data_IF_462419414238
#
_entry.id   IF_462419414238
#
_cell.length_a   1.000
_cell.length_b   1.000
_cell.length_c   1.000
_cell.angle_alpha   90.00
_cell.angle_beta   90.00
_cell.angle_gamma   90.00
#
_symmetry.space_group_name_H-M   'P 1'
#
loop_
_entity.id
_entity.type
_entity.pdbx_description
1 polymer ?
#
# COMPACT_ATOMS: atom_id res chain seq x y z
N UNK A 1 23.31 10.36 -1.14
CA UNK A 1 22.64 8.93 -1.12
C UNK A 1 23.22 7.85 0.19
N UNK A 2 24.43 7.52 0.38
CA UNK A 2 25.47 7.03 1.83
C UNK A 2 26.41 7.90 1.64
N UNK A 3 26.09 8.77 2.83
CA UNK A 3 27.34 9.39 3.49
C UNK A 3 28.16 9.03 4.17
N UNK A 4 28.42 7.28 3.86
CA UNK A 4 29.37 6.58 4.41
C UNK A 4 30.44 6.02 3.73
N UNK A 5 31.45 5.68 4.20
CA UNK A 5 32.69 5.06 3.75
C UNK A 5 33.76 6.47 3.80
N UNK A 6 35.04 6.35 2.73
CA UNK A 6 35.79 7.01 2.67
C UNK A 6 35.97 7.96 2.21
N UNK A 7 34.57 8.39 1.58
CA UNK A 7 34.54 9.44 1.32
C UNK A 7 33.90 10.64 2.57
N UNK A 8 33.02 10.10 3.05
CA UNK A 8 32.68 10.62 4.41
C UNK A 8 33.77 11.06 5.48
N UNK A 9 34.82 10.07 5.12
CA UNK A 9 36.27 10.35 6.31
C UNK A 9 36.95 11.78 5.62
N UNK A 10 37.31 11.65 4.63
CA UNK A 10 37.48 12.49 3.62
C UNK A 10 37.10 13.60 3.37
N UNK A 11 35.76 13.77 3.64
CA UNK A 11 35.19 15.12 4.06
C UNK A 11 35.45 15.75 5.09
N UNK A 12 35.50 15.29 6.41
CA UNK A 12 35.77 14.97 7.66
C UNK A 12 37.26 15.90 7.70
N UNK A 13 38.17 15.25 7.12
CA UNK A 13 39.47 15.62 7.06
C UNK A 13 39.71 16.98 6.54
N UNK A 14 38.93 17.59 5.40
CA UNK A 14 38.79 18.45 4.83
C UNK A 14 38.38 19.29 5.01
N UNK A 15 37.55 19.41 6.12
CA UNK A 15 36.57 20.66 7.12
C UNK A 15 36.76 20.32 8.68
N UNK A 16 38.03 20.04 8.98
CA UNK A 16 37.99 19.18 10.68
C UNK A 16 37.29 20.56 11.39
N UNK A 17 36.85 21.86 11.29
CA UNK A 17 36.25 22.39 12.10
C UNK A 17 34.94 22.85 11.86
N UNK A 18 34.20 22.36 10.97
CA UNK A 18 32.89 22.19 10.16
C UNK A 18 31.87 21.08 11.13
N UNK A 19 30.66 21.56 11.41
CA UNK A 19 29.33 21.13 11.82
C UNK A 19 28.45 20.31 10.93
N UNK A 20 28.49 19.18 11.44
CA UNK A 20 27.90 17.97 10.20
C UNK A 20 26.53 18.13 10.78
N UNK A 21 25.20 18.12 9.98
CA UNK A 21 24.52 17.58 10.47
C UNK A 21 24.47 16.82 9.33
N UNK A 22 23.08 15.34 9.63
CA UNK A 22 22.05 14.91 8.81
C UNK A 22 20.96 14.94 9.06
N UNK A 23 20.27 15.14 7.49
CA UNK A 23 18.73 14.68 7.85
C UNK A 23 18.81 13.81 6.76
N UNK A 24 17.64 12.72 7.39
CA UNK A 24 17.41 11.68 7.08
C UNK A 24 15.74 10.95 7.38
N UNK A 25 14.91 10.44 6.24
CA UNK A 25 13.65 9.89 6.71
C UNK A 25 13.81 8.04 7.34
N UNK A 26 15.04 7.72 7.55
CA UNK A 26 15.26 6.81 7.88
C UNK A 26 16.57 6.18 7.83
N UNK A 27 17.01 6.41 9.20
CA UNK A 27 18.61 6.32 10.18
C UNK A 27 18.81 5.26 10.49
N UNK A 28 20.02 4.69 9.88
CA UNK A 28 20.68 3.52 9.94
C UNK A 28 21.00 2.51 10.81
N UNK A 29 19.72 1.78 11.77
CA UNK A 29 20.27 1.31 12.42
C UNK A 29 21.00 0.18 12.82
N UNK A 30 21.89 -0.08 12.02
CA UNK A 30 22.87 -1.54 12.48
C UNK A 30 23.73 -0.72 12.45
N UNK A 31 24.48 -1.23 13.75
CA UNK A 31 25.61 -1.32 14.34
C UNK A 31 25.76 0.44 14.94
N UNK A 32 24.62 1.10 15.29
CA UNK A 32 24.76 2.57 15.71
C UNK A 32 25.63 3.51 14.23
N UNK A 33 25.23 3.13 12.78
CA UNK A 33 26.04 3.88 12.22
C UNK A 33 25.70 5.30 11.57
N UNK A 34 24.65 5.43 12.22
CA UNK A 34 24.20 7.22 11.60
C UNK A 34 24.71 7.59 12.75
N UNK A 35 24.24 7.20 14.07
CA UNK A 35 24.50 7.93 15.46
C UNK A 35 26.19 8.27 15.18
N UNK A 36 26.70 7.32 15.70
CA UNK A 36 28.85 7.36 15.44
C UNK A 36 28.97 8.43 14.62
N UNK A 37 28.35 8.69 13.45
CA UNK A 37 29.26 9.25 12.64
C UNK A 37 28.28 10.65 12.55
N UNK A 38 27.70 11.22 12.79
CA UNK A 38 27.12 12.37 13.07
C UNK A 38 26.42 12.94 14.57
N UNK A 39 26.17 12.03 15.75
CA UNK A 39 25.95 12.15 16.90
C UNK A 39 24.67 11.77 17.13
N UNK A 40 24.21 12.37 18.30
CA UNK A 40 22.66 11.73 18.67
C UNK A 40 21.81 12.41 17.84
N UNK A 41 20.48 11.61 17.93
CA UNK A 41 19.31 12.11 16.91
C UNK A 41 18.93 13.64 18.10
N UNK A 42 18.69 15.12 17.07
CA UNK A 42 18.37 16.32 17.71
C UNK A 42 16.93 16.58 17.69
N UNK A 43 16.62 15.92 16.50
CA UNK A 43 15.16 16.02 16.32
C UNK A 43 14.69 15.14 15.38
N UNK A 44 13.14 14.56 15.68
CA UNK A 44 12.85 13.55 14.99
C UNK A 44 11.35 14.22 15.06
N UNK A 45 10.66 13.81 13.26
CA UNK A 45 8.94 14.51 13.14
C UNK A 45 9.08 12.92 12.35
N UNK A 46 7.81 11.91 13.15
CA UNK A 46 7.38 10.75 13.08
C UNK A 46 6.68 10.56 12.49
N UNK A 47 6.18 9.72 11.76
CA UNK A 47 4.76 9.53 10.68
C UNK A 47 3.47 9.32 11.42
N UNK A 48 3.40 8.97 12.38
CA UNK A 48 2.33 8.86 13.42
C UNK A 48 1.95 10.28 13.44
N UNK A 49 3.35 11.13 13.53
CA UNK A 49 2.88 12.93 13.97
C UNK A 49 2.26 13.20 12.81
N UNK A 50 2.87 13.21 11.54
CA UNK A 50 2.89 13.44 10.10
C UNK A 50 1.51 13.25 9.70
N UNK A 51 0.79 11.91 10.24
CA UNK A 51 -0.11 11.36 10.07
C UNK A 51 -1.69 12.27 10.56
N UNK A 52 -1.23 12.56 12.02
CA UNK A 52 -1.80 13.43 13.22
C UNK A 52 -2.12 14.91 12.35
N UNK A 53 -0.93 15.43 12.49
CA UNK A 53 -0.52 16.54 11.42
C UNK A 53 -0.98 16.72 10.08
N UNK A 54 -2.17 15.27 9.33
CA UNK A 54 -2.44 15.62 7.79
C UNK A 54 -1.53 15.88 7.39
N UNK A 55 -0.22 15.82 7.22
CA UNK A 55 0.92 15.80 6.28
C UNK A 55 1.44 15.01 5.18
N UNK A 56 0.68 13.54 5.55
CA UNK A 56 0.66 12.31 5.08
C UNK A 56 -0.16 11.43 5.02
N UNK A 57 -0.81 10.79 4.13
CA UNK A 57 -2.01 9.76 4.43
C UNK A 57 -1.93 8.66 5.45
N UNK A 58 -2.62 8.04 6.23
CA UNK A 58 -2.46 6.68 7.03
C UNK A 58 -2.47 5.94 6.34
N UNK A 59 -1.38 4.92 6.74
CA UNK A 59 -1.59 3.46 5.65
C UNK A 59 -2.45 2.31 7.09
N UNK A 60 -3.15 0.97 6.21
CA UNK A 60 -3.66 0.18 5.98
C UNK A 60 -2.52 -0.93 5.14
N UNK A 61 -2.39 -1.85 6.46
CA UNK A 61 -1.91 -3.35 6.05
C UNK A 61 -2.63 -4.40 5.71
N UNK A 62 -3.26 -5.55 5.17
CA UNK A 62 -3.33 -6.57 4.66
C UNK A 62 -2.71 -7.51 3.85
N UNK A 63 -2.38 -8.52 4.87
CA UNK A 63 -1.60 -10.07 4.54
C UNK A 63 -2.55 -10.61 3.26
N UNK A 64 -1.97 -11.22 2.10
CA UNK A 64 -2.51 -12.14 1.48
C UNK A 64 -1.95 -13.22 1.14
N UNK A 65 -1.48 -13.85 1.60
CA UNK A 65 -0.39 -15.30 1.40
C UNK A 65 -1.16 -15.91 0.66
N UNK A 66 -1.12 -16.80 -0.67
CA UNK A 66 -1.85 -17.65 -1.57
C UNK A 66 -1.66 -18.89 -0.21
N UNK A 67 -2.86 -19.52 -0.13
CA UNK A 67 -2.56 -21.34 0.65
C UNK A 67 -1.78 -21.59 -1.48
N UNK A 68 -0.87 -22.52 -1.04
CA UNK A 68 -0.02 -22.63 -2.01
C UNK A 68 0.03 -24.33 -1.39
N UNK A 69 -0.55 -24.90 -0.99
CA UNK A 69 -0.49 -25.95 -0.57
C UNK A 69 -1.45 -26.73 -1.82
N UNK A 70 -0.70 -27.56 -2.17
CA UNK A 70 -0.68 -28.46 -3.57
C UNK A 70 -1.88 -29.11 -3.82
N UNK A 71 -3.07 -28.50 -3.63
CA UNK A 71 -4.14 -28.92 -4.24
C UNK A 71 -5.10 -28.49 -5.04
N UNK A 72 -5.06 -28.72 -6.11
CA UNK A 72 -6.21 -27.87 -7.26
C UNK A 72 -7.42 -27.65 -6.52
N UNK A 73 -8.55 -27.94 -5.12
CA UNK A 73 -9.17 -27.98 -4.85
C UNK A 73 -8.80 -26.12 -3.58
N UNK A 74 -7.70 -26.29 -3.37
CA UNK A 74 -7.34 -24.94 -3.03
C UNK A 74 -7.35 -23.48 -3.51
N UNK A 75 -6.96 -24.23 -5.16
CA UNK A 75 -6.87 -23.10 -5.89
C UNK A 75 -8.01 -22.51 -6.64
N UNK A 76 -8.90 -23.02 -6.98
CA UNK A 76 -9.97 -23.42 -7.12
C UNK A 76 -11.12 -22.47 -6.07
N UNK A 77 -10.59 -22.85 -4.88
CA UNK A 77 -11.28 -22.01 -4.16
C UNK A 77 -11.24 -20.46 -3.66
N UNK A 78 -9.39 -20.73 -3.62
CA UNK A 78 -9.12 -19.44 -3.59
C UNK A 78 -9.61 -18.45 -5.13
N UNK A 79 -9.27 -19.08 -6.14
CA UNK A 79 -9.82 -18.59 -7.21
C UNK A 79 -11.61 -17.72 -7.45
N UNK A 80 -12.34 -18.79 -6.74
CA UNK A 80 -13.61 -18.63 -6.64
C UNK A 80 -13.50 -17.23 -5.35
N UNK A 81 -12.97 -17.52 -5.27
CA UNK A 81 -13.29 -16.26 -3.69
C UNK A 81 -12.70 -14.88 -4.07
N UNK A 82 -11.27 -14.50 -4.91
CA UNK A 82 -10.71 -13.75 -5.41
C UNK A 82 -11.56 -12.85 -6.81
N UNK A 83 -12.71 -13.88 -6.89
CA UNK A 83 -13.69 -13.59 -8.00
C UNK A 83 -15.16 -13.82 -8.31
N UNK A 84 -15.10 -14.12 -6.70
CA UNK A 84 -17.09 -14.09 -6.36
C UNK A 84 -17.52 -12.49 -7.01
N UNK A 85 -17.28 -11.43 -7.21
CA UNK A 85 -17.82 -10.28 -7.43
C UNK A 85 -17.68 -9.77 -8.80
N UNK A 86 -16.83 -10.90 -9.44
CA UNK A 86 -16.93 -10.80 -11.01
C UNK A 86 -18.34 -11.15 -11.84
N UNK A 87 -18.94 -10.98 -12.50
CA UNK A 87 -20.12 -11.75 -13.44
C UNK A 87 -19.74 -12.90 -13.60
N UNK A 88 -20.27 -13.95 -14.08
CA UNK A 88 -19.88 -15.59 -14.22
C UNK A 88 -19.28 -15.84 -16.19
N UNK A 89 -19.77 -14.40 -16.75
CA UNK A 89 -19.26 -14.43 -18.12
C UNK A 89 -17.59 -14.06 -17.72
N UNK A 90 -17.07 -12.94 -16.84
CA UNK A 90 -16.35 -12.43 -16.66
C UNK A 90 -15.33 -13.51 -15.94
N UNK A 91 -15.68 -13.74 -14.96
CA UNK A 91 -14.78 -15.49 -14.81
C UNK A 91 -14.69 -16.48 -15.72
N UNK A 92 -15.86 -16.79 -16.22
CA UNK A 92 -15.30 -17.85 -17.57
C UNK A 92 -14.54 -17.02 -18.66
N UNK A 93 -14.67 -16.06 -18.62
CA UNK A 93 -13.03 -15.35 -19.54
C UNK A 93 -11.88 -15.78 -19.11
N UNK A 94 -11.89 -15.25 -18.00
CA UNK A 94 -10.67 -15.31 -17.14
C UNK A 94 -10.41 -16.77 -16.76
N UNK A 95 -10.99 -17.54 -16.52
CA UNK A 95 -10.87 -18.97 -16.46
C UNK A 95 -10.26 -19.74 -17.63
N UNK A 96 -11.19 -18.91 -19.05
CA UNK A 96 -10.54 -19.76 -20.31
C UNK A 96 -8.88 -18.83 -20.65
N UNK A 97 -8.85 -18.00 -20.13
CA UNK A 97 -7.15 -17.15 -20.46
C UNK A 97 -6.29 -18.31 -19.53
N UNK A 98 -6.94 -18.06 -18.02
CA UNK A 98 -5.75 -19.12 -17.19
C UNK A 98 -5.73 -20.65 -17.49
N UNK A 99 -7.05 -21.21 -17.80
CA UNK A 99 -6.87 -22.47 -18.10
C UNK A 99 -6.16 -23.35 -19.50
N UNK A 100 -6.12 -22.48 -20.28
CA UNK A 100 -5.59 -22.69 -21.64
C UNK A 100 -4.17 -23.41 -21.76
N UNK A 101 -3.04 -23.73 -20.56
CA UNK A 101 -2.16 -23.43 -20.16
C UNK A 101 -1.56 -24.34 -19.06
N UNK A 102 -1.88 -25.82 -19.78
CA UNK A 102 -2.36 -26.91 -18.45
C UNK A 102 -1.11 -27.13 -18.10
N UNK A 103 -1.02 -27.63 -16.22
CA UNK A 103 -0.23 -28.03 -15.61
C UNK A 103 1.12 -28.24 -15.50
N UNK A 104 1.51 -27.23 -14.86
CA UNK A 104 2.73 -27.15 -14.13
C UNK A 104 2.37 -26.22 -12.77
N UNK A 105 2.11 -26.77 -11.60
CA UNK A 105 1.99 -26.53 -10.29
C UNK A 105 3.15 -26.17 -9.88
N UNK A 106 3.91 -24.63 -9.93
CA UNK A 106 5.13 -24.28 -9.57
C UNK A 106 4.93 -23.32 -9.31
N UNK A 107 6.33 -22.36 -8.77
CA UNK A 107 6.69 -20.71 -8.47
C UNK A 107 5.52 -19.99 -10.01
N UNK A 108 5.53 -20.00 -10.65
CA UNK A 108 4.64 -19.57 -11.93
C UNK A 108 2.83 -19.73 -11.91
N UNK A 109 2.51 -20.32 -11.48
CA UNK A 109 1.39 -20.25 -10.60
C UNK A 109 0.75 -19.54 -9.20
N UNK A 110 2.27 -19.42 -8.33
CA UNK A 110 1.83 -18.12 -7.33
C UNK A 110 1.64 -16.83 -8.32
N UNK A 111 2.69 -16.58 -8.73
CA UNK A 111 3.09 -15.64 -9.52
C UNK A 111 1.52 -14.68 -10.36
N UNK A 112 0.97 -16.18 -11.47
CA UNK A 112 -0.26 -15.67 -11.69
C UNK A 112 -1.43 -15.66 -10.59
N UNK A 113 -1.28 -16.20 -9.87
CA UNK A 113 -2.58 -16.21 -8.95
C UNK A 113 -2.31 -14.66 -8.24
N UNK A 114 -1.10 -14.69 -7.95
CA UNK A 114 -0.91 -13.15 -7.40
C UNK A 114 -1.35 -11.95 -8.41
N UNK A 115 -0.86 -11.90 -9.86
CA UNK A 115 -1.15 -11.09 -10.75
C UNK A 115 -2.74 -10.88 -10.94
N UNK A 116 -3.70 -12.24 -11.02
CA UNK A 116 -5.01 -11.97 -10.83
C UNK A 116 -5.40 -11.03 -9.69
N UNK A 117 -5.10 -11.11 -8.63
CA UNK A 117 -5.48 -11.03 -7.25
C UNK A 117 -5.66 -9.14 -7.33
N UNK A 118 -4.15 -8.93 -7.92
CA UNK A 118 -3.68 -7.35 -8.10
C UNK A 118 -4.53 -6.92 -8.81
N UNK A 119 -5.16 -8.06 -10.41
CA UNK A 119 -5.48 -6.99 -11.17
C UNK A 119 -7.32 -6.77 -10.87
N UNK A 120 -7.67 -7.63 -10.10
CA UNK A 120 -9.00 -7.21 -9.57
C UNK A 120 -9.14 -6.29 -8.71
N UNK A 121 -8.00 -6.69 -7.50
CA UNK A 121 -8.17 -5.74 -6.28
C UNK A 121 -7.99 -4.31 -6.60
N UNK A 122 -7.07 -4.10 -7.90
CA UNK A 122 -6.76 -2.77 -8.19
C UNK A 122 -7.77 -1.84 -9.30
N UNK A 123 -8.32 -2.99 -10.44
CA UNK A 123 -9.54 -2.44 -10.75
C UNK A 123 -10.96 -2.00 -10.06
N UNK A 124 -11.44 -2.95 -8.95
CA UNK A 124 -12.52 -2.40 -8.25
C UNK A 124 -12.37 -1.68 -7.03
N UNK A 125 -10.85 -1.68 -6.43
CA UNK A 125 -11.51 -0.94 -5.11
C UNK A 125 -9.77 0.44 -5.36
N UNK A 126 -9.16 0.58 -6.31
CA UNK A 126 -7.55 1.15 -6.30
C UNK A 126 -8.41 2.34 -7.78
N UNK A 127 -8.74 2.15 -8.81
CA UNK A 127 -8.79 2.64 -10.23
C UNK A 127 -9.34 4.41 -9.51
N UNK A 128 -10.02 5.10 -10.07
CA UNK A 128 -10.59 6.30 -10.29
C UNK A 128 -9.23 7.41 -10.29
N UNK A 129 -8.38 6.97 -11.41
CA UNK A 129 -6.78 7.60 -11.60
C UNK A 129 -5.78 8.11 -10.48
N UNK A 130 -6.03 6.98 -9.98
CA UNK A 130 -4.81 6.47 -9.04
C UNK A 130 -4.18 5.66 -9.49
N UNK A 131 -2.90 5.18 -9.26
CA UNK A 131 -1.58 4.52 -9.79
C UNK A 131 -1.73 3.34 -8.13
N UNK A 132 -0.50 2.12 -8.59
CA UNK A 132 0.09 1.48 -7.98
C UNK A 132 1.68 1.10 -8.42
N UNK A 133 2.10 0.73 -6.85
CA UNK A 133 3.82 -0.06 -7.84
C UNK A 133 3.58 -1.81 -7.24
N UNK A 134 3.85 -2.96 -7.77
CA UNK A 134 4.51 -4.07 -7.20
C UNK A 134 5.94 -3.98 -7.06
N UNK A 135 6.15 -4.50 -5.78
CA UNK A 135 7.43 -4.62 -5.78
C UNK A 135 7.69 -6.30 -5.86
N UNK A 136 8.15 -6.91 -6.54
CA UNK A 136 8.58 -8.06 -6.51
C UNK A 136 10.44 -8.47 -6.53
N UNK A 137 10.62 -9.84 -6.21
CA UNK A 137 11.93 -10.56 -5.68
C UNK A 137 13.24 -10.76 -6.94
N UNK A 138 12.25 -10.56 -8.08
CA UNK A 138 13.60 -10.57 -8.98
C UNK A 138 13.33 -10.16 -10.62
N UNK A 139 13.96 -9.96 -11.19
CA UNK A 139 13.71 -9.51 -13.06
C UNK A 139 12.76 -10.53 -13.51
N UNK A 140 13.13 -11.73 -13.33
CA UNK A 140 12.37 -13.10 -14.11
C UNK A 140 11.21 -12.77 -13.56
N UNK A 141 10.36 -12.70 -12.23
CA UNK A 141 9.44 -12.54 -11.70
C UNK A 141 8.52 -11.18 -11.97
N UNK A 142 9.53 -10.41 -12.30
CA UNK A 142 8.71 -8.71 -12.69
C UNK A 142 8.45 -9.17 -14.60
N UNK A 143 8.88 -9.93 -14.79
CA UNK A 143 8.86 -10.01 -16.59
C UNK A 143 7.42 -10.97 -16.65
N UNK A 144 7.22 -12.21 -15.85
CA UNK A 144 6.06 -12.84 -15.27
C UNK A 144 4.44 -12.23 -14.67
N UNK A 145 5.14 -11.15 -14.30
CA UNK A 145 4.54 -10.75 -13.64
C UNK A 145 3.53 -9.47 -14.47
N UNK A 146 4.53 -9.23 -15.49
CA UNK A 146 4.00 -8.42 -16.32
C UNK A 146 2.76 -8.97 -17.90
N UNK A 147 3.52 -10.34 -17.85
CA UNK A 147 2.79 -10.90 -18.85
C UNK A 147 1.52 -11.43 -18.55
N UNK A 148 1.92 -11.76 -17.18
CA UNK A 148 0.27 -12.02 -16.69
C UNK A 148 -0.85 -11.27 -16.37
N UNK A 149 -0.41 -10.10 -16.18
CA UNK A 149 -1.26 -8.70 -16.01
C UNK A 149 -1.55 -7.85 -17.37
N UNK A 150 -0.80 -8.51 -18.45
CA UNK A 150 -1.35 -8.21 -19.91
C UNK A 150 -1.97 -9.32 -20.20
N UNK A 151 -1.89 -10.42 -20.35
CA UNK A 151 -2.93 -11.25 -20.18
C UNK A 151 -4.47 -11.41 -19.53
N UNK A 152 -4.47 -10.85 -18.13
CA UNK A 152 -5.90 -10.14 -17.71
C UNK A 152 -6.50 -8.95 -18.40
N UNK A 153 -5.79 -7.92 -19.12
CA UNK A 153 -6.34 -7.39 -19.67
C UNK A 153 -6.84 -5.82 -19.38
N UNK A 154 -6.77 -6.26 -17.92
CA UNK A 154 -8.11 -5.02 -17.20
C UNK A 154 -7.23 -3.21 -17.32
N UNK A 155 -6.19 -3.17 -17.46
CA UNK A 155 -4.82 -2.13 -17.42
C UNK A 155 -3.36 -2.32 -17.94
N UNK A 156 -2.75 -1.03 -18.15
CA UNK A 156 -1.73 -1.13 -18.79
C UNK A 156 -0.68 -1.19 -17.38
N UNK A 157 0.20 -2.06 -17.52
CA UNK A 157 1.49 -2.13 -16.58
C UNK A 157 3.18 -1.62 -16.82
N UNK A 158 3.95 -1.57 -16.73
CA UNK A 158 5.23 -1.16 -16.99
C UNK A 158 6.13 -1.54 -16.29
N UNK A 159 7.40 -2.50 -16.41
CA UNK A 159 8.47 -2.66 -16.03
C UNK A 159 9.82 -2.09 -15.78
N UNK A 160 9.94 -1.41 -14.80
CA UNK A 160 11.30 -0.43 -14.27
C UNK A 160 12.37 -1.35 -13.22
N UNK A 161 13.58 -1.90 -14.03
CA UNK A 161 14.31 -2.82 -13.29
C UNK A 161 15.73 -2.46 -14.20
N UNK A 162 17.18 -2.45 -13.45
CA UNK A 162 18.21 -1.95 -13.65
C UNK A 162 18.86 -2.81 -14.74
N UNK A 163 19.53 -2.80 -16.09
CA UNK A 163 20.12 -3.66 -16.60
C UNK A 163 20.72 -5.11 -16.56
N UNK A 164 20.69 -6.34 -17.37
CA UNK A 164 21.19 -7.26 -17.29
C UNK A 164 22.90 -7.34 -16.69
N UNK A 165 23.31 -7.86 -15.50
CA UNK A 165 24.68 -7.83 -15.52
C UNK A 165 25.26 -8.27 -16.04
N UNK A 166 26.10 -8.13 -17.06
CA UNK A 166 26.71 -8.38 -17.89
C UNK A 166 27.83 -9.22 -17.47
N UNK A 167 28.72 -8.68 -16.15
CA UNK A 167 30.36 -9.18 -16.06
C UNK A 167 30.82 -10.16 -16.05
N UNK A 168 31.46 -10.63 -17.12
CA UNK A 168 31.92 -11.79 -16.89
C UNK A 168 32.41 -12.00 -15.06
N UNK A 169 32.70 -13.39 -14.39
CA UNK A 169 33.04 -14.08 -13.58
C UNK A 169 32.36 -13.34 -11.54
N UNK A 170 30.92 -13.34 -12.12
CA UNK A 170 30.13 -13.13 -10.89
C UNK A 170 29.00 -14.42 -11.12
N UNK A 171 29.60 -15.30 -10.18
CA UNK A 171 28.89 -16.97 -10.18
C UNK A 171 28.07 -16.81 -8.60
N UNK A 172 28.02 -15.65 -8.23
CA UNK A 172 26.29 -15.40 -7.48
C UNK A 172 24.96 -15.50 -8.14
N UNK A 173 24.64 -16.76 -8.19
CA UNK A 173 23.49 -17.55 -9.00
C UNK A 173 22.43 -16.24 -8.54
N UNK A 174 22.44 -14.78 -9.06
CA UNK A 174 21.97 -13.67 -9.60
C UNK A 174 20.67 -14.15 -10.81
N UNK A 175 19.40 -14.29 -10.38
CA UNK A 175 18.70 -14.63 -11.77
C UNK A 175 18.56 -13.98 -13.04
N UNK A 176 19.51 -12.50 -12.44
CA UNK A 176 19.71 -11.02 -12.91
C UNK A 176 19.83 -11.36 -14.34
N UNK A 177 20.58 -12.13 -15.11
CA UNK A 177 21.12 -12.37 -16.05
C UNK A 177 20.64 -13.51 -17.13
N UNK A 178 19.28 -14.28 -16.69
CA UNK A 178 19.20 -15.18 -17.14
C UNK A 178 18.86 -15.33 -18.71
N UNK A 179 18.57 -15.99 -20.03
CA UNK A 179 18.08 -15.79 -21.13
C UNK A 179 17.32 -14.92 -21.09
N UNK A 180 16.22 -15.07 -20.40
CA UNK A 180 14.69 -14.79 -20.64
C UNK A 180 14.79 -13.20 -20.08
N UNK A 181 15.26 -12.66 -19.27
CA UNK A 181 15.85 -11.24 -18.87
C UNK A 181 16.57 -10.72 -19.61
N UNK A 182 17.43 -10.90 -20.39
CA UNK A 182 18.15 -10.44 -21.25
C UNK A 182 17.86 -10.56 -22.73
N UNK A 183 16.80 -10.98 -23.25
CA UNK A 183 15.89 -11.23 -24.85
C UNK A 183 14.70 -9.90 -23.94
N UNK A 184 14.00 -10.34 -23.17
CA UNK A 184 13.35 -8.74 -22.77
C UNK A 184 13.89 -7.64 -22.40
N UNK A 185 15.22 -7.43 -22.22
CA UNK A 185 15.76 -6.38 -22.08
C UNK A 185 16.19 -5.58 -23.35
N UNK A 186 16.72 -6.39 -24.57
CA UNK A 186 16.72 -6.22 -25.69
C UNK A 186 15.18 -5.73 -26.73
N UNK A 187 14.50 -6.46 -26.35
CA UNK A 187 13.17 -6.08 -26.95
C UNK A 187 12.54 -5.18 -26.45
N UNK A 188 12.49 -4.86 -25.35
CA UNK A 188 11.93 -3.54 -24.96
C UNK A 188 12.42 -1.99 -24.50
N UNK A 189 13.73 -2.05 -24.15
CA UNK A 189 14.58 -1.21 -24.06
C UNK A 189 16.10 -0.87 -25.16
N UNK A 190 16.37 -2.26 -25.34
CA UNK A 190 17.30 -2.48 -26.98
C UNK A 190 18.49 -1.58 -26.63
N UNK A 191 18.96 -0.39 -27.04
CA UNK A 191 20.21 0.26 -27.07
C UNK A 191 19.60 1.95 -26.32
N UNK A 192 18.56 2.07 -26.06
CA UNK A 192 18.36 3.30 -25.27
C UNK A 192 19.04 3.25 -24.08
N UNK A 193 19.47 4.36 -23.54
CA UNK A 193 19.25 5.01 -22.23
C UNK A 193 18.63 3.91 -21.26
N UNK A 194 19.28 3.69 -20.22
CA UNK A 194 18.14 3.41 -19.21
C UNK A 194 17.60 4.08 -18.20
N UNK A 195 18.36 5.16 -18.07
CA UNK A 195 17.88 6.41 -17.16
C UNK A 195 16.50 7.36 -18.22
N UNK A 196 16.96 7.40 -19.27
CA UNK A 196 16.10 7.91 -20.51
C UNK A 196 14.76 6.92 -20.40
N UNK A 197 14.68 5.57 -20.84
CA UNK A 197 13.62 4.49 -20.07
C UNK A 197 13.31 4.85 -19.17
N UNK A 198 12.99 4.55 -17.34
CA UNK A 198 12.96 4.83 -16.69
C UNK A 198 12.37 6.47 -16.38
N UNK A 199 12.84 7.18 -16.37
CA UNK A 199 12.09 8.79 -16.89
C UNK A 199 10.97 8.94 -17.78
N UNK A 200 10.86 8.59 -18.50
CA UNK A 200 9.98 8.53 -19.81
C UNK A 200 8.67 7.56 -18.85
N UNK A 201 8.78 6.22 -18.31
CA UNK A 201 7.87 5.53 -17.66
C UNK A 201 7.45 6.32 -16.66
N UNK A 202 8.27 7.22 -15.87
CA UNK A 202 7.63 7.52 -14.84
C UNK A 202 6.86 8.81 -14.89
N UNK A 203 7.18 9.38 -16.51
CA UNK A 203 6.46 10.53 -16.56
C UNK A 203 5.07 10.08 -17.49
N UNK A 204 5.07 8.76 -17.88
CA UNK A 204 3.57 8.69 -18.47
C UNK A 204 2.76 7.97 -17.38
N UNK A 205 3.75 7.45 -16.08
CA UNK A 205 3.34 6.87 -14.80
C UNK A 205 2.06 8.37 -14.29
N UNK A 206 2.61 9.06 -14.30
CA UNK A 206 2.42 10.82 -13.66
C UNK A 206 0.92 10.83 -14.75
N UNK A 207 0.97 10.52 -16.00
CA UNK A 207 0.04 11.84 -17.01
C UNK A 207 -0.53 11.02 -17.81
N UNK A 208 -0.25 9.76 -18.21
CA UNK A 208 -0.81 8.54 -18.69
C UNK A 208 -2.57 7.48 -17.63
N UNK A 209 -3.22 8.10 -17.97
CA UNK A 209 -4.25 6.95 -17.17
C UNK A 209 -4.48 5.63 -17.85
N UNK A 210 -3.84 5.32 -18.73
CA UNK A 210 -3.72 3.62 -19.14
C UNK A 210 -3.31 3.27 -17.97
N UNK A 211 -1.29 3.73 -18.11
CA UNK A 211 -0.83 2.66 -17.19
C UNK A 211 -0.85 3.27 -15.49
N UNK A 212 -1.31 2.06 -15.15
CA UNK A 212 -1.77 1.96 -13.43
C UNK A 212 -0.92 1.67 -13.00
N UNK A 213 0.31 -0.04 -13.30
CA UNK A 213 0.82 -0.14 -12.14
C UNK A 213 2.35 -0.23 -12.88
N UNK A 214 3.24 0.34 -11.90
CA UNK A 214 4.41 -0.06 -12.21
C UNK A 214 4.77 -1.32 -11.54
N UNK A 215 5.64 -2.34 -12.16
CA UNK A 215 6.20 -3.50 -11.35
C UNK A 215 8.25 -3.01 -11.69
N UNK A 216 8.32 -3.13 -10.11
CA UNK A 216 9.35 -2.84 -9.20
C UNK A 216 10.41 -3.72 -8.88
N UNK A 217 11.37 -4.12 -9.34
CA UNK A 217 12.71 -5.05 -8.60
C UNK A 217 12.91 -3.93 -6.87
N UNK A 218 13.95 -3.27 -7.30
CA UNK A 218 14.58 -2.27 -6.90
C UNK A 218 14.50 -0.69 -6.61
N UNK A 219 14.61 -0.49 -8.18
CA UNK A 219 14.32 0.72 -8.44
C UNK A 219 12.72 1.47 -8.03
N UNK A 220 12.98 2.68 -8.06
CA UNK A 220 11.88 3.35 -7.33
C UNK A 220 10.87 2.77 -6.00
N UNK A 221 11.22 2.02 -5.61
CA UNK A 221 11.28 1.69 -3.62
C UNK A 221 11.78 2.89 -2.91
N UNK A 222 13.22 3.39 -3.96
CA UNK A 222 13.36 4.60 -2.82
C UNK A 222 13.50 5.71 -3.99
N UNK A 223 13.20 6.87 -3.16
CA UNK A 223 13.52 7.85 -4.05
C UNK A 223 12.23 8.28 -4.88
N UNK A 224 11.50 7.66 -5.46
CA UNK A 224 10.28 7.94 -6.10
C UNK A 224 9.50 8.80 -5.50
N UNK A 225 8.86 9.60 -5.77
CA UNK A 225 7.81 10.87 -5.61
C UNK A 225 6.73 10.52 -6.68
N UNK A 226 5.54 10.22 -6.11
CA UNK A 226 4.50 9.91 -6.95
C UNK A 226 3.04 10.07 -6.15
N UNK A 227 2.15 10.94 -5.69
CA UNK A 227 1.26 11.33 -4.97
C UNK A 227 0.39 10.13 -4.99
N UNK A 228 -0.09 10.22 -6.74
CA UNK A 228 -1.24 9.10 -6.95
C UNK A 228 -1.10 7.86 -6.89
N UNK A 229 0.21 7.56 -6.04
CA UNK A 229 0.58 5.93 -6.00
C UNK A 229 0.08 5.59 -4.28
N UNK A 230 -0.87 4.96 -4.97
CA UNK A 230 -2.14 4.57 -3.54
C UNK A 230 -1.93 2.95 -3.12
N UNK A 231 -1.14 2.39 -3.86
CA UNK A 231 -1.39 0.83 -3.17
C UNK A 231 0.15 0.73 -3.62
N UNK A 232 0.63 -0.40 -2.99
CA UNK A 232 1.85 -0.94 -2.97
C UNK A 232 2.12 -2.71 -2.64
N UNK A 233 1.67 -3.46 -3.33
CA UNK A 233 1.35 -4.93 -3.38
C UNK A 233 3.09 -5.13 -3.56
N UNK A 234 3.35 -6.07 -2.29
CA UNK A 234 4.39 -6.99 -2.54
C UNK A 234 4.67 -8.26 -2.29
N UNK A 235 5.18 -8.80 -3.21
CA UNK A 235 6.19 -10.10 -3.48
C UNK A 235 7.11 -10.16 -3.25
N UNK A 236 7.76 -9.62 -2.23
CA UNK A 236 9.40 -9.04 -2.48
C UNK A 236 9.42 -9.44 -0.73
N UNK A 237 11.02 -10.08 -0.32
CA UNK A 237 11.31 -9.85 1.25
C UNK A 237 12.00 -8.62 1.24
N UNK A 238 11.32 -7.84 2.06
CA UNK A 238 11.96 -6.51 2.49
C UNK A 238 11.94 -6.23 3.69
N UNK A 239 13.03 -5.87 3.91
CA UNK A 239 13.80 -5.85 5.54
C UNK A 239 14.35 -4.19 5.70
N UNK A 240 14.10 -3.96 7.12
CA UNK A 240 14.03 -3.03 7.83
C UNK A 240 14.18 -1.72 7.00
N UNK A 241 15.49 -0.79 6.75
CA UNK A 241 15.52 0.45 6.27
C UNK A 241 14.81 0.70 4.64
N UNK A 242 14.72 -0.78 3.70
CA UNK A 242 14.19 -1.19 2.49
C UNK A 242 12.94 -0.93 2.59
N UNK A 243 12.47 -1.57 3.70
CA UNK A 243 11.13 -1.89 4.02
C UNK A 243 10.40 -0.33 4.15
N UNK A 244 10.62 0.39 5.04
CA UNK A 244 10.29 1.50 5.41
C UNK A 244 10.43 2.66 4.30
N UNK A 245 11.62 2.63 3.31
CA UNK A 245 11.42 3.52 2.14
C UNK A 245 10.40 2.57 1.52
N UNK A 246 9.92 1.60 0.96
CA UNK A 246 9.13 0.98 0.26
C UNK A 246 7.30 2.13 0.67
N UNK A 247 7.35 1.60 1.66
CA UNK A 247 6.08 2.18 2.70
C UNK A 247 5.64 3.78 2.33
N UNK A 248 6.95 4.08 2.38
CA UNK A 248 6.67 5.54 2.37
C UNK A 248 6.10 6.09 0.90
N UNK A 249 6.15 5.34 -0.05
CA UNK A 249 5.76 5.77 -1.66
C UNK A 249 4.47 5.78 -1.60
N UNK A 250 3.63 5.33 -1.04
CA UNK A 250 1.83 4.98 -0.55
C UNK A 250 1.23 5.93 0.21
N UNK A 251 2.28 6.49 1.24
CA UNK A 251 1.64 7.51 2.17
C UNK A 251 1.56 9.12 1.68
N UNK A 252 1.81 9.83 0.53
CA UNK A 252 1.45 10.57 -0.23
C UNK A 252 0.38 11.51 0.09
N UNK A 253 0.05 12.74 0.16
CA UNK A 253 -1.21 13.13 -0.03
C UNK A 253 -1.72 13.11 -1.78
N UNK A 254 -2.68 12.79 -1.55
CA UNK A 254 -4.00 13.23 -2.62
C UNK A 254 -4.87 13.43 -2.52
N UNK A 255 -5.85 14.10 -3.55
CA UNK A 255 -7.31 14.58 -3.03
C UNK A 255 -8.34 13.02 -3.23
N UNK A 256 -7.71 12.07 -3.99
CA UNK A 256 -8.99 11.42 -4.05
C UNK A 256 -8.20 9.96 -2.73
N UNK A 257 -7.25 10.31 -1.94
CA UNK A 257 -6.65 9.20 -1.31
C UNK A 257 -6.63 9.59 -0.35
N UNK A 258 -7.72 8.45 0.57
CA UNK A 258 -8.21 8.56 2.06
C UNK A 258 -6.59 7.43 3.27
N UNK A 259 -6.26 7.08 2.25
CA UNK A 259 -4.95 6.00 3.21
C UNK A 259 -4.21 5.32 1.65
N UNK A 260 -3.29 5.20 1.96
CA UNK A 260 -2.17 4.33 1.25
C UNK A 260 -2.35 2.71 1.60
N UNK A 261 -2.40 1.80 1.03
CA UNK A 261 -2.48 0.38 1.06
C UNK A 261 -1.16 -0.72 0.96
N UNK A 262 -1.10 -1.13 1.96
CA UNK A 262 0.04 -1.91 1.80
C UNK A 262 -0.44 -3.44 1.66
N UNK A 263 -0.66 -4.55 0.59
CA UNK A 263 -0.97 -6.20 0.22
C UNK A 263 0.23 -6.44 -0.08
N UNK A 264 0.65 -7.59 1.32
CA UNK A 264 1.79 -8.12 0.93
C UNK A 264 0.94 -9.56 0.75
N UNK A 265 2.03 -10.41 -0.37
CA UNK A 265 1.93 -11.63 -0.66
C UNK A 265 2.78 -12.49 0.01
N UNK A 266 3.95 -11.90 0.66
CA UNK A 266 5.63 -12.06 1.22
C UNK A 266 5.40 -12.64 2.79
N UNK A 267 4.17 -12.45 3.88
CA UNK A 267 3.99 -12.52 4.79
C UNK A 267 5.40 -11.54 5.57
N UNK A 268 5.30 -10.19 5.62
CA UNK A 268 6.97 -9.33 6.04
C UNK A 268 6.28 -8.97 7.20
N UNK A 269 5.06 -9.40 7.69
CA UNK A 269 4.81 -8.10 9.01
C UNK A 269 5.27 -8.51 10.17
N UNK A 270 5.54 -10.04 9.99
CA UNK A 270 6.57 -10.41 11.61
C UNK A 270 8.05 -8.98 11.38
N UNK A 271 8.45 -9.01 10.19
CA UNK A 271 9.57 -8.15 9.71
C UNK A 271 9.60 -6.66 9.60
N UNK A 272 8.17 -6.23 9.77
CA UNK A 272 7.75 -4.75 9.96
C UNK A 272 7.45 -4.95 11.79
N UNK A 273 6.92 -5.71 11.89
CA UNK A 273 6.92 -5.29 13.74
C UNK A 273 8.35 -5.27 14.58
N UNK A 274 9.70 -6.41 14.05
CA UNK A 274 10.52 -6.47 14.39
C UNK A 274 11.17 -5.26 14.24
N UNK A 275 11.20 -4.43 12.71
CA UNK A 275 11.59 -2.76 12.25
C UNK A 275 11.33 -2.24 13.16
N UNK A 276 10.15 -1.61 13.31
CA UNK A 276 9.59 -1.02 14.62
C UNK A 276 9.87 -1.12 16.03
N UNK A 277 10.11 -2.33 16.06
CA UNK A 277 10.66 -2.42 17.83
C UNK A 277 12.15 -2.25 18.12
N UNK A 278 12.61 -2.16 16.72
CA UNK A 278 14.16 -1.73 16.52
C UNK A 278 14.28 -0.17 16.46
N UNK A 279 13.45 0.61 16.00
CA UNK A 279 13.30 2.05 16.05
C UNK A 279 12.78 2.51 17.27
N UNK A 280 11.86 2.09 17.63
CA UNK A 280 11.41 2.33 19.32
C UNK A 280 12.86 2.09 20.07
N UNK A 281 13.56 1.04 20.46
CA UNK A 281 14.51 0.57 21.10
C UNK A 281 15.50 1.78 20.98
N UNK A 282 15.39 2.65 19.45
CA UNK A 282 16.15 3.78 19.17
C UNK A 282 16.01 4.64 19.54
N UNK A 283 14.70 5.11 19.92
CA UNK A 283 14.02 6.17 20.52
C UNK A 283 14.43 6.16 21.71
N UNK A 284 14.38 5.37 22.45
CA UNK A 284 14.64 5.20 24.43
C UNK A 284 15.83 5.56 24.71
N UNK A 285 17.17 5.83 23.56
CA UNK A 285 18.61 5.95 23.55
C UNK A 285 18.83 6.99 23.12
N UNK A 286 17.78 7.96 22.75
CA UNK A 286 17.87 9.88 22.17
C UNK A 286 17.54 10.84 23.09
N UNK A 287 18.34 11.45 23.76
CA UNK A 287 18.13 12.69 24.81
C UNK A 287 17.22 13.62 24.71
N UNK A 288 16.36 13.53 23.20
CA UNK A 288 15.57 14.17 22.90
C UNK A 288 13.74 14.32 22.92
N UNK A 289 13.52 12.60 23.64
CA UNK A 289 12.12 12.71 23.99
C UNK A 289 10.84 12.54 22.59
N UNK A 290 11.89 11.22 21.86
CA UNK A 290 11.09 10.00 21.29
C UNK A 290 9.83 9.70 22.19
N UNK A 291 8.78 9.56 22.01
CA UNK A 291 7.13 8.79 22.50
C UNK A 291 7.49 7.30 21.60
N UNK A 292 7.68 6.69 23.01
CA UNK A 292 7.21 5.09 21.95
C UNK A 292 5.83 5.19 21.27
N UNK A 293 4.90 5.75 21.25
CA UNK A 293 3.68 5.53 21.26
C UNK A 293 3.41 6.45 19.51
N UNK A 294 4.97 6.69 19.12
CA UNK A 294 5.31 8.03 17.56
C UNK A 294 5.56 6.54 16.45
N UNK A 295 5.85 5.12 17.01
CA UNK A 295 5.84 4.40 15.99
C UNK A 295 4.75 3.24 16.37
N UNK A 296 4.14 3.18 17.26
CA UNK A 296 3.09 2.29 17.39
C UNK A 296 2.17 2.42 16.27
N UNK A 297 2.06 3.30 15.69
CA UNK A 297 0.81 3.55 14.56
C UNK A 297 1.54 4.17 13.36
N UNK A 298 2.21 3.58 13.37
CA UNK A 298 3.09 3.24 11.12
C UNK A 298 1.78 2.66 10.78
N UNK A 299 1.21 1.94 10.43
CA UNK A 299 0.13 1.12 10.14
C UNK A 299 -1.16 0.68 10.68
N UNK A 300 -2.69 0.74 10.26
CA UNK A 300 -3.54 -0.18 11.01
C UNK A 300 -3.70 -1.52 10.41
N UNK A 301 -4.34 -2.32 10.66
CA UNK A 301 -4.53 -3.58 9.72
C UNK A 301 -6.02 -3.25 9.83
N UNK A 302 -6.40 -3.74 8.19
CA UNK A 302 -7.27 -3.46 7.78
C UNK A 302 -8.96 -4.38 8.61
N UNK A 303 -8.47 -5.74 8.73
CA UNK A 303 -9.02 -6.38 9.79
C UNK A 303 -9.79 -5.80 11.53
N UNK A 304 -8.73 -5.12 11.77
CA UNK A 304 -8.61 -3.73 12.76
C UNK A 304 -10.04 -2.72 12.30
N UNK A 305 -9.33 -2.02 11.81
CA UNK A 305 -10.31 -1.22 11.15
C UNK A 305 -11.85 -1.42 10.58
N UNK A 306 -12.14 -2.70 10.10
CA UNK A 306 -13.49 -3.04 9.36
C UNK A 306 -14.42 -3.48 10.44
N UNK A 307 -13.62 -4.48 11.82
CA UNK A 307 -14.44 -4.22 12.98
C UNK A 307 -14.91 -3.41 13.62
N UNK A 308 -14.67 -2.37 13.77
CA UNK A 308 -15.96 -1.44 13.62
C UNK A 308 -16.74 -0.90 13.35
N UNK A 309 -17.38 -1.58 12.14
CA UNK A 309 -18.34 -1.41 11.64
C UNK A 309 -19.67 -1.47 12.36
N UNK A 310 -19.75 -2.40 13.13
CA UNK A 310 -21.19 -2.70 13.70
C UNK A 310 -21.36 -1.51 15.14
N UNK A 311 -20.63 -0.79 15.67
CA UNK A 311 -20.30 0.11 16.75
C UNK A 311 -20.58 1.33 16.02
N UNK A 312 -20.35 1.77 14.41
CA UNK A 312 -20.52 2.49 13.67
C UNK A 312 -21.97 2.77 12.97
N UNK A 313 -22.00 1.64 12.73
CA UNK A 313 -23.29 1.34 12.54
C UNK A 313 -24.70 1.60 13.49
N UNK A 314 -24.78 1.07 14.75
CA UNK A 314 -25.29 1.49 15.92
C UNK A 314 -25.27 2.74 16.06
N UNK A 315 -24.00 3.72 15.84
CA UNK A 315 -23.81 5.18 16.16
C UNK A 315 -24.68 6.12 15.31
N UNK A 316 -24.49 5.63 13.84
CA UNK A 316 -25.44 5.41 13.02
C UNK A 316 -26.95 5.93 13.10
N UNK A 317 -27.83 5.14 13.57
CA UNK A 317 -29.20 4.52 13.83
C UNK A 317 -29.18 5.26 15.16
N UNK A 318 -28.46 5.36 16.10
CA UNK A 318 -29.47 6.03 17.55
C UNK A 318 -29.55 7.47 17.16
N UNK A 319 -28.92 8.25 16.26
CA UNK A 319 -29.35 9.07 15.72
C UNK A 319 -31.40 9.64 15.92
N UNK A 320 -31.88 8.31 14.40
CA UNK A 320 -32.83 7.91 14.73
C UNK A 320 -33.70 7.44 16.05
N UNK A 321 -33.36 7.18 16.85
CA UNK A 321 -34.20 6.95 17.92
C UNK A 321 -35.62 6.69 17.90
N UNK A 322 -35.37 8.04 18.24
CA UNK A 322 -36.99 9.01 18.06
C UNK A 322 -38.11 8.45 17.38
N UNK A 323 -37.49 8.18 16.50
CA UNK A 323 -38.57 7.43 15.25
C UNK A 323 -39.02 6.33 15.20
N UNK A 324 -40.53 6.33 15.42
CA UNK A 324 -41.23 5.55 15.15
C UNK A 324 -41.64 4.38 14.41
N UNK A 325 -41.03 4.35 12.83
CA UNK A 325 -40.96 3.13 12.06
C UNK A 325 -39.90 3.96 11.02
N UNK A 326 -38.76 3.08 11.48
CA UNK A 326 -37.11 3.17 10.63
C UNK A 326 -37.17 2.66 9.66
N UNK A 327 -38.46 2.10 8.71
CA UNK A 327 -38.39 1.61 7.26
C UNK A 327 -39.24 2.97 6.63
N UNK A 328 -39.75 3.75 7.30
CA UNK A 328 -40.36 5.38 7.02
C UNK A 328 -38.96 5.91 5.82
N UNK A 329 -38.88 6.19 4.96
CA UNK A 329 -37.81 7.28 5.06
C UNK A 329 -38.11 8.74 5.11
N UNK A 330 -39.41 8.84 4.96
CA UNK A 330 -39.88 10.43 4.95
C UNK A 330 -40.14 10.56 6.81
N UNK A 331 -40.00 9.63 7.53
CA UNK A 331 -40.22 10.10 9.23
C UNK A 331 -38.35 10.05 8.98
N UNK A 332 -37.46 9.67 8.63
CA UNK A 332 -35.70 9.63 9.15
C UNK A 332 -35.40 10.91 8.18
N UNK A 333 -36.01 11.04 7.48
CA UNK A 333 -35.82 12.52 6.47
C UNK A 333 -36.03 13.51 7.40
N UNK A 334 -37.49 13.30 8.45
CA UNK A 334 -38.05 14.58 9.32
C UNK A 334 -37.12 15.54 10.14
N UNK A 335 -36.32 14.16 10.64
CA UNK A 335 -34.98 14.41 11.99
C UNK A 335 -33.90 15.28 11.66
N UNK A 336 -33.81 15.14 9.70
CA UNK A 336 -32.72 15.87 9.51
C UNK A 336 -33.08 17.21 8.78
N UNK A 337 -34.54 17.55 8.74
CA UNK A 337 -35.09 18.78 8.28
C UNK A 337 -34.65 20.17 8.97
N UNK A 338 -34.08 21.16 8.45
CA UNK A 338 -34.08 22.06 9.26
C UNK A 338 -35.26 22.75 9.75
N UNK A 339 -35.20 22.99 11.60
CA UNK A 339 -36.13 23.38 12.27
C UNK A 339 -36.15 24.58 12.58
N UNK A 340 -36.61 24.97 12.44
CA UNK A 340 -36.51 27.11 12.86
C UNK A 340 -37.46 27.01 14.22
N UNK A 341 -36.82 27.64 15.71
CA UNK A 341 -37.41 27.83 16.35
C UNK A 341 -36.86 29.21 17.13
N UNK A 342 -37.73 30.25 17.59
CA UNK A 342 -37.60 31.08 18.24
C UNK A 342 -36.78 31.08 19.67
N UNK A 343 -35.57 31.01 20.16
CA UNK A 343 -35.27 30.99 21.60
C UNK A 343 -34.19 32.37 21.52
N UNK A 344 -35.07 32.94 23.12
CA UNK A 344 -34.59 34.09 23.53
C UNK A 344 -34.34 35.18 22.49
N UNK A 345 -35.40 35.63 21.74
CA UNK A 345 -35.46 36.51 20.95
C UNK A 345 -34.68 36.38 19.49
N UNK A 346 -33.55 34.96 19.31
CA UNK A 346 -33.23 34.58 17.68
C UNK A 346 -33.83 33.28 17.58
N UNK A 347 -33.69 33.39 16.26
CA UNK A 347 -34.33 32.17 15.43
C UNK A 347 -32.87 31.01 15.17
N UNK A 348 -33.12 29.91 15.97
CA UNK A 348 -32.51 29.49 16.16
C UNK A 348 -32.84 27.84 15.10
N UNK A 349 -32.05 27.31 14.55
CA UNK A 349 -31.85 25.83 13.90
C UNK A 349 -31.68 24.26 14.73
N UNK A 350 -32.92 24.06 15.54
CA UNK A 350 -32.96 23.15 16.74
C UNK A 350 -32.33 21.41 16.06
N UNK A 351 -32.62 21.61 14.85
CA UNK A 351 -32.04 20.24 14.40
C UNK A 351 -30.69 20.37 13.59
N UNK A 352 -29.41 21.69 13.72
CA UNK A 352 -28.56 21.78 13.21
C UNK A 352 -27.39 20.49 13.94
N UNK A 353 -27.24 20.40 14.86
CA UNK A 353 -26.36 20.06 15.77
C UNK A 353 -27.16 18.63 15.31
N UNK A 354 -28.05 17.68 14.78
CA UNK A 354 -28.51 16.48 14.64
C UNK A 354 -27.95 16.52 13.14
N UNK A 355 -27.95 17.20 12.38
CA UNK A 355 -27.76 17.12 11.08
C UNK A 355 -26.32 16.88 11.13
N UNK A 356 -25.23 17.73 11.70
CA UNK A 356 -23.64 17.55 11.83
C UNK A 356 -23.49 16.33 12.19
N UNK A 357 -24.15 16.13 13.34
CA UNK A 357 -23.79 14.50 13.66
C UNK A 357 -24.16 13.32 13.07
N UNK A 358 -25.43 13.58 12.26
CA UNK A 358 -25.43 12.43 10.99
C UNK A 358 -24.44 12.71 10.20
N UNK A 359 -24.08 13.91 9.51
CA UNK A 359 -22.94 13.64 8.63
C UNK A 359 -21.38 13.29 8.84
N UNK A 360 -21.18 13.66 10.45
CA UNK A 360 -20.28 12.97 10.87
C UNK A 360 -20.45 11.05 11.07
N UNK A 361 -21.32 10.45 11.71
CA UNK A 361 -21.35 9.36 11.68
C UNK A 361 -21.68 8.51 10.34
N UNK A 362 -22.27 9.09 9.33
CA UNK A 362 -22.42 8.58 7.62
C UNK A 362 -20.94 8.64 7.31
N UNK A 363 -20.18 9.97 7.89
CA UNK A 363 -18.49 9.60 6.80
C UNK A 363 -17.91 8.27 7.71
N UNK A 364 -18.54 8.45 8.71
CA UNK A 364 -16.91 7.25 9.45
C UNK A 364 -17.87 6.08 9.25
N UNK A 365 -19.13 5.88 9.44
CA UNK A 365 -19.73 4.57 8.88
C UNK A 365 -19.26 3.75 7.49
N UNK A 366 -19.20 5.20 6.44
CA UNK A 366 -19.29 4.67 4.58
C UNK A 366 -17.62 5.12 4.37
N UNK A 367 -16.58 5.39 5.19
CA UNK A 367 -15.45 5.22 5.48
C UNK A 367 -14.79 3.98 5.64
N UNK A 368 -15.09 3.44 6.55
CA UNK A 368 -14.94 2.06 7.39
C UNK A 368 -15.66 0.84 6.76
N UNK A 369 -16.96 1.13 6.15
CA UNK A 369 -17.56 0.29 4.93
C UNK A 369 -16.58 0.24 3.93
N UNK A 370 -16.19 1.00 3.25
CA UNK A 370 -15.05 1.17 1.94
C UNK A 370 -13.98 0.18 2.45
N UNK A 371 -12.88 0.51 3.78
CA UNK A 371 -12.04 -0.54 4.19
C UNK A 371 -13.01 -1.90 4.10
N UNK A 372 -13.75 -2.50 4.68
CA UNK A 372 -14.58 -3.60 5.00
C UNK A 372 -14.39 -4.19 3.39
N UNK A 373 -15.32 -3.60 2.50
CA UNK A 373 -15.32 -3.56 1.32
C UNK A 373 -14.52 -3.90 0.25
N UNK A 374 -12.96 -3.45 0.37
CA UNK A 374 -11.74 -3.97 0.14
C UNK A 374 -11.12 -4.64 0.55
N UNK A 375 -10.85 -5.29 1.60
CA UNK A 375 -9.97 -6.44 2.82
C UNK A 375 -10.97 -7.83 1.83
N UNK A 376 -9.98 -8.41 1.68
CA UNK A 376 -10.26 -9.91 1.20
C UNK A 376 -10.81 -10.85 3.05
N UNK A 377 -9.97 -10.44 3.85
CA UNK A 377 -10.33 -11.43 5.27
C UNK A 377 -11.92 -10.77 5.92
N UNK A 378 -12.35 -9.47 5.41
CA UNK A 378 -13.73 -9.33 5.80
C UNK A 378 -14.90 -10.14 5.54
N UNK A 379 -14.59 -10.76 3.94
CA UNK A 379 -15.66 -11.43 3.44
C UNK A 379 -15.32 -13.02 4.31
N UNK A 380 -14.35 -13.56 4.60
CA UNK A 380 -14.06 -14.72 5.76
C UNK A 380 -14.13 -14.82 7.07
N UNK A 381 -14.48 -13.44 7.89
CA UNK A 381 -15.07 -13.04 8.82
C UNK A 381 -16.43 -14.01 9.34
N UNK A 382 -16.47 -14.36 9.78
CA UNK A 382 -17.65 -15.23 9.93
C UNK A 382 -18.31 -14.22 10.92
N UNK A 383 -17.71 -13.39 12.20
CA UNK A 383 -18.26 -12.58 12.99
C UNK A 383 -19.52 -11.94 12.42
N UNK A 384 -19.18 -11.28 11.05
CA UNK A 384 -20.02 -10.62 10.22
C UNK A 384 -21.29 -11.53 9.79
N UNK A 385 -22.34 -11.58 9.98
CA UNK A 385 -23.61 -12.09 9.21
C UNK A 385 -23.65 -11.09 7.98
N UNK A 386 -25.11 -11.96 6.83
CA UNK A 386 -25.17 -11.41 5.91
C UNK A 386 -26.36 -9.84 6.24
N UNK A 387 -26.57 -10.07 7.48
CA UNK A 387 -27.90 -9.31 7.96
C UNK A 387 -26.99 -8.03 8.53
N UNK A 388 -26.04 -7.72 8.74
CA UNK A 388 -24.83 -6.87 9.39
C UNK A 388 -24.49 -6.29 8.00
#
# INVERSE_FOLDING_TARGET
>A
RSQGGENHIRMKQALPNAAFVAFTGTPLLKDDKTTNKFGPIVHAYTMQRAAEDQTVTPLLYEERIPDLDVNERAIDSWFERITERLSDEQKADLKRKFAKKGQVYGADDRIRLIALDIANHFVKNIDEGLKGQLACDSKASAIKYKKYLDEAGLFESAVVMSPPDSREGNTAVDEASTPEVTQWWKDNIGSQDEQAYTKHLIERFDKDDSLKILIVVDKLLTGFDEPKNAVLYIDKPLKEHNLIQAIARVNRLHPKKKFGLLIDYRGILAELDTTIQKYQDLASRTQGGYDINDIAGLYNQMSTEYKRLPQLYKQLWAIFDGVKNKNDIEQLRQVLVPKIEERGGEMVDVHLKVREDFYEALTAFASCLKVALQSATFFEDRSFSSQD
#
